data_IF_505523049675
#
_entry.id   IF_505523049675
#
_cell.length_a   1.000
_cell.length_b   1.000
_cell.length_c   1.000
_cell.angle_alpha   90.00
_cell.angle_beta   90.00
_cell.angle_gamma   90.00
#
_symmetry.space_group_name_H-M   'P 1'
#
loop_
_entity.id
_entity.type
_entity.pdbx_description
1 polymer ?
#
# COMPACT_ATOMS: atom_id res chain seq x y z
N UNK A 1 -1.70 12.63 -9.65
CA UNK A 1 -1.10 13.99 -8.60
C UNK A 1 0.45 13.71 -8.32
N UNK A 2 1.28 14.83 -7.98
CA UNK A 2 3.00 14.63 -8.18
C UNK A 2 2.88 13.51 -7.15
N UNK A 3 1.66 13.51 -5.96
CA UNK A 3 2.21 12.31 -4.72
C UNK A 3 2.16 10.97 -5.22
N UNK A 4 1.06 10.70 -6.15
CA UNK A 4 0.90 9.25 -6.81
C UNK A 4 2.53 8.67 -7.46
N UNK A 5 2.83 9.76 -8.52
CA UNK A 5 4.14 9.79 -8.96
C UNK A 5 5.04 9.13 -7.70
N UNK A 6 5.55 9.77 -6.71
CA UNK A 6 6.50 9.28 -5.25
C UNK A 6 5.87 8.15 -5.07
N UNK A 7 4.71 7.99 -4.64
CA UNK A 7 4.48 6.71 -4.43
C UNK A 7 4.69 5.63 -5.31
N UNK A 8 4.23 5.48 -6.60
CA UNK A 8 4.18 4.88 -7.67
C UNK A 8 6.17 4.46 -7.66
N UNK A 9 6.76 5.11 -7.50
CA UNK A 9 8.27 5.44 -8.17
C UNK A 9 9.22 4.53 -6.70
N UNK A 10 8.68 4.72 -5.46
CA UNK A 10 9.01 3.90 -4.10
C UNK A 10 9.01 2.87 -4.50
N UNK A 11 7.52 2.09 -4.64
CA UNK A 11 6.68 0.83 -4.78
C UNK A 11 7.44 0.23 -5.72
N UNK A 12 7.99 0.78 -7.00
CA UNK A 12 8.64 0.35 -7.95
C UNK A 12 10.13 -0.35 -7.86
N UNK A 13 10.70 0.93 -6.95
CA UNK A 13 12.24 1.19 -6.71
C UNK A 13 12.25 -0.50 -5.40
N UNK A 14 11.06 -0.84 -4.56
CA UNK A 14 11.37 -1.49 -3.53
C UNK A 14 10.93 -2.90 -4.07
N UNK A 15 9.85 -3.05 -4.18
CA UNK A 15 8.98 -4.41 -5.04
C UNK A 15 9.63 -4.61 -6.55
N UNK A 16 9.88 -3.71 -7.60
CA UNK A 16 9.60 -3.58 -8.95
C UNK A 16 8.01 -3.89 -9.33
N UNK A 17 8.02 -3.65 -11.12
CA UNK A 17 7.21 -2.83 -11.54
C UNK A 17 5.41 -4.13 -10.88
N UNK A 18 6.07 -5.34 -10.80
CA UNK A 18 5.30 -6.17 -9.86
C UNK A 18 4.01 -5.91 -9.10
N UNK A 19 4.52 -4.93 -8.05
CA UNK A 19 3.36 -4.73 -7.07
C UNK A 19 2.25 -4.54 -7.21
N UNK A 20 1.80 -3.68 -8.56
CA UNK A 20 0.98 -3.16 -8.63
C UNK A 20 -0.38 -4.44 -8.59
N UNK A 21 0.11 -5.97 -8.63
CA UNK A 21 -0.80 -7.11 -8.73
C UNK A 21 -1.73 -7.17 -7.31
N UNK A 22 -0.86 -6.41 -6.41
CA UNK A 22 -1.53 -6.92 -5.00
C UNK A 22 -1.61 -5.18 -4.18
N UNK A 23 -1.43 -4.30 -4.91
CA UNK A 23 -2.13 -2.79 -4.30
C UNK A 23 -2.40 -1.80 -5.13
N UNK A 24 -3.43 -1.35 -5.04
CA UNK A 24 -3.96 -0.59 -5.62
C UNK A 24 -3.05 1.07 -5.75
N UNK A 25 -3.23 1.25 -7.36
CA UNK A 25 -2.06 2.86 -7.97
C UNK A 25 -2.80 3.53 -6.64
N UNK A 26 -3.59 4.12 -6.09
CA UNK A 26 -4.52 4.94 -5.56
C UNK A 26 -5.20 4.22 -4.33
N UNK A 27 -5.05 4.78 -3.31
CA UNK A 27 -5.59 4.48 -1.98
C UNK A 27 -6.44 5.48 -1.53
N UNK A 28 -7.96 5.47 -1.44
CA UNK A 28 -8.98 6.21 -0.81
C UNK A 28 -8.56 5.82 0.49
N UNK A 29 -8.52 7.10 1.30
CA UNK A 29 -8.57 7.21 2.68
C UNK A 29 -8.93 5.97 3.54
N UNK A 30 -10.36 5.26 3.49
CA UNK A 30 -11.06 4.14 3.83
C UNK A 30 -10.73 2.87 3.71
N UNK A 31 -9.47 2.81 2.24
CA UNK A 31 -9.03 1.31 1.72
C UNK A 31 -8.19 1.04 2.61
N UNK A 32 -7.26 2.00 3.46
CA UNK A 32 -6.17 1.84 3.84
C UNK A 32 -6.22 0.76 5.25
N UNK A 33 -7.36 0.66 5.91
CA UNK A 33 -7.53 -0.66 6.83
C UNK A 33 -8.17 -1.65 6.37
N UNK A 34 -8.29 -1.36 5.08
CA UNK A 34 -8.34 -2.97 4.42
C UNK A 34 -7.53 -3.34 3.49
N UNK A 35 -6.90 -3.02 3.16
CA UNK A 35 -5.46 -3.19 3.01
C UNK A 35 -4.84 -3.73 3.96
N UNK A 36 -4.64 -2.96 5.39
CA UNK A 36 -3.92 -3.74 6.36
C UNK A 36 -4.33 -4.82 6.08
N UNK A 37 -5.58 -5.19 6.97
CA UNK A 37 -6.22 -6.57 7.13
C UNK A 37 -5.64 -7.59 5.77
N UNK A 38 -5.77 -7.25 4.62
CA UNK A 38 -5.42 -8.15 3.64
C UNK A 38 -3.87 -8.65 3.79
N UNK A 39 -2.97 -7.36 4.14
CA UNK A 39 -1.71 -7.82 4.80
C UNK A 39 -1.26 -8.32 5.81
N UNK A 40 -2.24 -8.01 6.69
CA UNK A 40 -2.27 -9.38 7.89
C UNK A 40 -2.71 -10.73 7.38
N UNK A 41 -3.79 -11.04 6.94
CA UNK A 41 -3.88 -12.17 6.31
C UNK A 41 -2.52 -12.88 5.66
N UNK A 42 -2.08 -12.39 4.94
CA UNK A 42 -1.03 -12.88 3.98
C UNK A 42 -0.14 -13.34 4.88
N UNK A 43 0.32 -12.54 5.74
CA UNK A 43 1.16 -12.50 6.93
C UNK A 43 0.84 -14.16 7.58
N UNK A 44 -0.55 -14.14 7.64
CA UNK A 44 -0.89 -14.93 9.04
C UNK A 44 -1.00 -16.57 8.15
N UNK A 45 -1.17 -16.63 7.04
CA UNK A 45 -0.95 -17.65 6.03
C UNK A 45 -0.05 -18.17 5.25
N UNK A 46 1.40 -17.20 6.13
CA UNK A 46 2.74 -17.83 5.79
C UNK A 46 2.98 -17.36 3.84
N UNK A 47 2.25 -16.20 3.43
CA UNK A 47 2.56 -16.15 2.22
C UNK A 47 3.86 -14.92 2.25
N UNK A 48 3.70 -13.97 3.11
CA UNK A 48 4.15 -13.32 3.32
C UNK A 48 5.48 -13.34 4.29
N UNK A 49 6.55 -12.76 4.81
CA UNK A 49 7.53 -12.55 5.91
C UNK A 49 6.80 -11.39 7.07
N UNK A 50 7.25 -11.65 7.89
CA UNK A 50 6.94 -10.48 8.81
C UNK A 50 7.65 -9.21 8.87
N UNK A 51 8.95 -8.96 7.88
CA UNK A 51 10.01 -7.92 7.63
C UNK A 51 8.49 -7.81 6.29
N UNK A 52 8.25 -8.38 5.47
CA UNK A 52 7.57 -7.80 4.02
C UNK A 52 6.27 -7.23 4.99
N UNK A 53 5.48 -7.86 5.56
CA UNK A 53 4.26 -6.89 6.76
C UNK A 53 4.82 -5.91 6.58
N UNK A 54 6.06 -5.24 7.52
CA UNK A 54 6.05 -4.38 8.03
C UNK A 54 6.63 -3.50 6.90
N UNK A 55 7.06 -3.31 6.26
CA UNK A 55 7.62 -2.36 4.95
C UNK A 55 6.36 -2.09 4.84
N UNK A 56 5.01 -3.12 3.94
CA UNK A 56 3.97 -2.49 3.50
C UNK A 56 3.21 -2.03 4.49
N UNK A 57 3.38 -2.01 5.66
CA UNK A 57 2.32 -1.29 6.65
C UNK A 57 3.06 0.29 6.84
N UNK A 58 3.84 0.19 6.87
CA UNK A 58 4.54 1.61 6.92
C UNK A 58 4.30 2.69 5.73
N UNK A 59 4.46 1.94 4.50
CA UNK A 59 4.38 2.38 2.91
C UNK A 59 2.89 2.78 3.43
N UNK A 60 1.46 2.16 3.37
CA UNK A 60 0.11 2.49 3.72
C UNK A 60 0.16 3.30 4.96
N UNK A 61 0.60 3.41 5.93
CA UNK A 61 0.99 4.74 7.23
C UNK A 61 0.92 5.99 6.31
N UNK A 62 2.23 5.81 5.82
CA UNK A 62 2.96 6.87 5.24
C UNK A 62 1.91 7.39 3.16
N UNK A 63 1.10 6.75 3.32
CA UNK A 63 0.20 7.56 2.16
C UNK A 63 -0.21 8.52 2.64
N UNK A 64 -0.83 9.34 1.91
CA UNK A 64 -1.58 10.40 2.19
C UNK A 64 -3.10 10.11 1.99
N UNK A 65 -2.92 11.07 3.68
CA UNK A 65 -5.03 10.90 3.29
C UNK A 65 -5.29 11.73 2.57
N UNK A 66 -6.14 11.57 0.90
CA UNK A 66 -6.79 12.55 0.74
C UNK A 66 -8.35 11.71 1.12
N UNK A 67 -8.79 13.70 1.64
CA UNK A 67 -9.60 13.57 1.96
C UNK A 67 -10.77 13.56 0.67
N UNK A 68 -12.02 13.16 1.12
CA UNK A 68 -13.07 12.39 -0.27
C UNK A 68 -13.12 13.88 -0.70
N UNK A 69 -12.75 14.44 -1.93
CA UNK A 69 -12.97 15.86 -2.42
C UNK A 69 -14.45 15.94 -2.75
N UNK A 70 -14.95 16.83 -2.26
CA UNK A 70 -16.62 16.61 -1.98
C UNK A 70 -16.76 17.31 -3.75
N UNK A 71 -17.17 16.00 -4.15
CA UNK A 71 -18.14 16.17 -5.68
C UNK A 71 -19.24 16.77 -5.75
#
# INVERSE_FOLDING_TARGET
MEMDKQYNEKMNEIFGEGWQDYAPKTIAWHDKDKVKDALLYRYKTGVDSFSSLLVMWRLIDDYPETEPSEL
#
